data_IF_490633807545
#
_entry.id   IF_490633807545
#
_cell.length_a   1.000
_cell.length_b   1.000
_cell.length_c   1.000
_cell.angle_alpha   90.00
_cell.angle_beta   90.00
_cell.angle_gamma   90.00
#
_symmetry.space_group_name_H-M   'P 1'
#
loop_
_entity.id
_entity.type
_entity.pdbx_description
1 polymer ?
#
# COMPACT_ATOMS: atom_id res chain seq x y z
N UNK A 1 21.16 2.05 -9.25
CA UNK A 1 19.01 2.11 -9.36
C UNK A 1 18.75 2.09 -7.42
N UNK A 2 18.10 2.63 -7.23
CA UNK A 2 17.86 1.80 -5.55
C UNK A 2 17.61 1.12 -5.01
N UNK A 3 18.44 0.69 -3.82
CA UNK A 3 18.01 -0.90 -3.27
C UNK A 3 16.97 -1.56 -3.08
N UNK A 4 16.12 -2.07 -4.12
CA UNK A 4 14.66 -2.34 -3.29
C UNK A 4 14.33 -3.86 -3.65
N UNK A 5 14.45 -4.46 -2.71
CA UNK A 5 14.82 -5.96 -2.33
C UNK A 5 12.94 -6.19 -1.36
N UNK A 6 13.25 -7.51 -1.05
CA UNK A 6 12.32 -8.33 -0.25
C UNK A 6 12.05 -7.97 1.47
N UNK A 7 12.81 -7.14 1.52
CA UNK A 7 13.05 -6.50 3.10
C UNK A 7 12.44 -4.90 2.69
N UNK A 8 12.37 -4.49 2.11
CA UNK A 8 12.43 -3.19 1.77
C UNK A 8 10.45 -2.93 1.63
N UNK A 9 10.35 -1.45 2.92
CA UNK A 9 9.06 -1.25 2.85
C UNK A 9 9.28 0.04 1.79
N UNK A 10 8.36 -0.19 0.92
CA UNK A 10 8.02 1.73 -0.04
C UNK A 10 7.01 2.20 0.67
N UNK A 11 7.16 3.93 0.90
CA UNK A 11 5.82 4.58 1.30
C UNK A 11 5.95 5.70 0.30
N UNK A 12 4.85 5.59 -0.55
CA UNK A 12 4.08 6.17 -1.65
C UNK A 12 2.91 6.79 -1.22
N UNK A 13 2.76 8.03 -2.42
CA UNK A 13 1.64 8.92 -2.04
C UNK A 13 0.79 8.11 -3.37
N UNK A 14 0.84 7.90 -4.44
CA UNK A 14 0.09 7.08 -5.28
C UNK A 14 -0.07 5.94 -5.50
N UNK A 15 -1.21 5.60 -5.15
CA UNK A 15 -1.39 3.78 -4.81
C UNK A 15 -0.66 3.46 -6.55
N UNK A 16 0.04 2.09 -6.08
CA UNK A 16 -0.39 1.17 -7.55
C UNK A 16 -1.38 0.92 -8.32
N UNK A 17 -1.11 0.41 -9.64
CA UNK A 17 -2.28 0.51 -10.35
C UNK A 17 -3.45 -0.75 -9.94
N UNK A 18 -4.66 -0.81 -9.84
CA UNK A 18 -5.27 -1.97 -9.43
C UNK A 18 -5.40 -2.07 -7.95
N UNK A 19 -4.82 -1.43 -6.75
CA UNK A 19 -4.38 -2.08 -5.67
C UNK A 19 -5.33 -0.81 -4.80
N UNK A 20 -6.45 -0.78 -4.23
CA UNK A 20 -7.27 0.44 -3.43
C UNK A 20 -7.04 2.20 -4.34
N UNK A 21 -7.50 1.58 -5.48
CA UNK A 21 -7.04 2.50 -6.11
C UNK A 21 -7.91 3.19 -7.03
N UNK A 22 -9.82 2.48 -6.86
CA UNK A 22 -10.28 2.85 -7.91
C UNK A 22 -11.71 3.93 -6.73
N UNK A 23 -11.97 4.95 -7.02
CA UNK A 23 -12.83 5.99 -7.00
C UNK A 23 -14.29 5.33 -6.51
N UNK A 24 -14.75 6.23 -6.13
CA UNK A 24 -16.68 5.95 -6.01
C UNK A 24 -16.80 5.94 -7.29
N UNK A 25 -16.62 6.55 -8.61
CA UNK A 25 -16.94 6.38 -10.07
C UNK A 25 -16.85 5.48 -10.77
N UNK A 26 -15.59 4.83 -9.93
CA UNK A 26 -15.60 3.12 -10.47
C UNK A 26 -14.19 3.13 -11.39
N UNK A 27 -13.52 4.00 -11.33
CA UNK A 27 -12.11 4.67 -12.24
C UNK A 27 -10.99 3.93 -11.38
N UNK A 28 -9.56 3.54 -12.02
CA UNK A 28 -8.37 3.34 -11.58
C UNK A 28 -7.96 4.69 -11.84
N UNK A 29 -7.54 4.73 -10.90
CA UNK A 29 -6.15 6.13 -10.64
C UNK A 29 -4.64 5.93 -10.54
N UNK A 30 -4.58 4.25 -9.73
CA UNK A 30 -2.88 4.07 -9.63
C UNK A 30 -2.42 4.34 -10.90
N UNK A 31 -1.40 4.58 -10.35
CA UNK A 31 0.28 4.45 -11.26
C UNK A 31 0.68 2.97 -11.75
N UNK A 32 0.45 3.04 -12.99
CA UNK A 32 0.64 1.51 -13.76
C UNK A 32 2.80 1.70 -13.69
N UNK A 33 3.17 2.41 -13.50
CA UNK A 33 4.87 2.41 -13.06
C UNK A 33 5.34 1.96 -11.83
N UNK A 34 4.34 3.11 -11.10
CA UNK A 34 4.32 2.03 -9.79
C UNK A 34 4.14 0.42 -9.35
N UNK A 35 2.90 0.09 -10.38
CA UNK A 35 3.19 -1.40 -10.46
C UNK A 35 4.19 -2.18 -10.91
N UNK A 36 4.59 -1.71 -12.21
CA UNK A 36 5.52 -2.32 -12.78
C UNK A 36 7.11 -2.23 -11.78
N UNK A 37 7.34 -1.71 -11.24
CA UNK A 37 8.31 -0.88 -9.59
C UNK A 37 7.93 -2.39 -9.14
N UNK A 38 6.94 -2.23 -8.35
CA UNK A 38 6.61 -3.34 -7.19
C UNK A 38 6.49 -4.47 -7.95
N UNK A 39 5.79 -5.35 -9.08
CA UNK A 39 6.21 -6.32 -9.80
C UNK A 39 7.75 -6.84 -9.99
N UNK A 40 8.36 -5.75 -10.20
CA UNK A 40 10.12 -6.50 -10.37
C UNK A 40 10.93 -6.44 -9.49
N UNK A 41 10.53 -5.84 -8.49
CA UNK A 41 11.46 -5.36 -7.27
C UNK A 41 10.96 -5.75 -5.91
N UNK A 42 9.71 -6.26 -5.54
CA UNK A 42 8.78 -7.32 -4.93
C UNK A 42 9.64 -6.87 -3.90
N UNK A 43 9.07 -5.78 -3.23
CA UNK A 43 9.25 -5.34 -2.12
C UNK A 43 8.13 -5.98 -1.03
N UNK A 44 8.66 -6.14 0.60
CA UNK A 44 7.96 -6.45 1.46
C UNK A 44 6.53 -5.44 1.76
N UNK A 45 6.61 -4.97 1.57
CA UNK A 45 5.37 -3.66 1.71
C UNK A 45 5.92 -2.64 1.29
N UNK A 46 4.07 -2.29 0.45
CA UNK A 46 4.14 -1.17 -0.19
C UNK A 46 2.19 0.15 0.08
N UNK A 47 3.03 0.64 1.36
CA UNK A 47 2.57 1.70 2.20
C UNK A 47 1.56 3.03 1.12
N UNK A 48 0.67 3.36 0.92
CA UNK A 48 0.07 4.38 0.04
C UNK A 48 -1.43 5.21 0.71
N UNK A 49 -1.38 5.96 -0.39
CA UNK A 49 -2.69 7.41 0.46
C UNK A 49 -3.59 7.86 -1.07
N UNK A 50 -3.90 8.33 -1.08
CA UNK A 50 -4.17 9.53 -2.36
C UNK A 50 -6.17 9.21 -2.52
N UNK A 51 -6.65 8.31 -2.08
CA UNK A 51 -7.74 7.43 -3.03
C UNK A 51 -8.24 7.40 -1.31
N UNK A 52 -9.44 8.18 -1.45
CA UNK A 52 -10.01 8.66 0.42
C UNK A 52 -11.21 7.33 0.47
N UNK A 53 -11.71 6.99 -0.69
CA UNK A 53 -12.74 6.03 -0.58
C UNK A 53 -12.43 4.45 -0.21
N UNK A 54 -11.18 4.46 0.06
CA UNK A 54 -11.07 3.06 0.31
C UNK A 54 -9.61 3.26 0.99
N UNK A 55 -9.91 1.91 1.70
CA UNK A 55 -8.46 1.46 3.08
C UNK A 55 -8.81 0.18 3.19
N UNK A 56 -7.59 -0.50 3.19
CA UNK A 56 -7.25 -1.78 3.16
C UNK A 56 -6.06 -2.44 3.57
N UNK A 57 -5.69 -3.68 3.34
CA UNK A 57 -4.61 -4.30 3.28
C UNK A 57 -5.11 -5.89 2.60
N UNK A 58 -3.86 -6.13 1.28
CA UNK A 58 -3.69 -7.31 0.63
C UNK A 58 -2.49 -7.58 0.60
N UNK A 59 -2.15 -8.99 0.02
CA UNK A 59 -0.89 -9.85 -0.25
C UNK A 59 -1.21 -10.02 -1.63
N UNK A 60 0.18 -9.23 -3.00
CA UNK A 60 -0.12 -10.31 -3.95
C UNK A 60 1.24 -10.58 -4.33
N UNK A 61 1.38 -11.98 -4.65
CA UNK A 61 2.63 -12.56 -4.51
C UNK A 61 3.35 -12.34 -3.10
N UNK A 62 4.59 -11.98 -2.92
CA UNK A 62 5.35 -11.75 -2.24
C UNK A 62 5.02 -10.11 -1.05
N UNK A 63 4.70 -9.52 -1.89
CA UNK A 63 4.23 -8.09 -1.25
C UNK A 63 3.23 -7.97 -0.70
N UNK A 64 3.13 -6.98 0.59
CA UNK A 64 1.32 -6.31 0.90
C UNK A 64 1.56 -5.21 0.32
N UNK A 65 0.09 -4.79 0.08
CA UNK A 65 -0.23 -3.58 -0.24
C UNK A 65 -1.40 -2.69 1.00
N UNK A 66 -1.09 -1.96 1.73
CA UNK A 66 -1.17 -1.43 3.07
C UNK A 66 -1.93 0.12 2.53
N UNK A 67 -3.58 0.02 2.47
CA UNK A 67 -3.91 1.99 1.99
C UNK A 67 -4.26 2.21 3.18
N UNK A 68 -3.91 3.58 3.54
CA UNK A 68 -4.10 4.13 4.74
C UNK A 68 -5.16 5.03 4.95
N UNK A 69 -5.83 4.74 5.98
CA UNK A 69 -7.06 5.76 5.93
C UNK A 69 -6.48 7.58 5.85
N UNK A 70 -7.79 8.31 5.52
CA UNK A 70 -7.28 10.11 5.42
C UNK A 70 -7.05 10.23 6.55
N UNK A 71 -5.98 11.50 6.97
CA UNK A 71 -6.23 11.86 8.20
C UNK A 71 -7.38 12.44 9.26
N UNK A 72 -8.20 12.90 8.36
CA UNK A 72 -9.31 13.67 8.88
C UNK A 72 -10.06 12.80 9.78
N UNK A 73 -10.59 11.73 9.50
CA UNK A 73 -10.96 10.45 9.61
C UNK A 73 -10.59 10.45 11.62
N UNK A 74 -10.02 10.51 12.01
CA UNK A 74 -9.33 10.37 13.40
C UNK A 74 -8.58 8.72 13.30
N UNK A 75 -8.15 7.77 11.91
CA UNK A 75 -7.83 6.75 11.50
C UNK A 75 -6.21 6.29 11.42
N UNK A 76 -5.80 5.51 12.40
CA UNK A 76 -4.50 4.77 11.57
C UNK A 76 -4.05 3.66 11.40
N UNK A 77 -2.50 3.37 10.96
CA UNK A 77 -2.57 1.73 10.56
C UNK A 77 -1.56 1.54 11.37
N UNK A 78 -1.46 0.50 12.57
CA UNK A 78 -0.12 0.06 12.85
C UNK A 78 0.63 -1.34 12.26
N UNK A 79 1.90 -1.29 11.76
CA UNK A 79 2.50 -1.84 11.21
C UNK A 79 3.40 -2.92 11.80
N UNK A 80 3.09 -3.93 12.24
CA UNK A 80 4.41 -4.65 13.01
C UNK A 80 4.91 -5.80 12.03
N UNK A 81 6.43 -5.70 11.53
CA UNK A 81 6.87 -6.98 11.28
C UNK A 81 8.01 -7.57 11.85
N UNK A 82 8.04 -9.00 11.49
CA UNK A 82 8.55 -9.97 11.33
C UNK A 82 9.22 -10.91 10.81
N UNK A 83 10.54 -11.61 10.59
CA UNK A 83 10.63 -12.26 9.59
C UNK A 83 9.61 -12.10 8.03
N UNK A 84 9.36 -11.09 7.53
CA UNK A 84 9.20 -11.14 6.18
C UNK A 84 7.37 -11.07 6.52
N UNK A 85 6.95 -11.36 7.25
CA UNK A 85 5.58 -11.31 7.64
C UNK A 85 5.13 -9.67 8.49
N UNK A 86 4.14 -9.08 7.37
CA UNK A 86 3.49 -8.27 8.19
C UNK A 86 1.89 -8.80 8.95
N UNK A 87 2.21 -7.90 9.62
CA UNK A 87 0.34 -7.73 10.96
C UNK A 87 -0.13 -6.27 10.97
N UNK A 88 -1.14 -5.92 10.32
CA UNK A 88 -1.77 -4.79 9.70
C UNK A 88 -3.38 -4.50 10.93
N UNK A 89 -3.23 -3.29 11.63
CA UNK A 89 -3.76 -3.15 12.68
C UNK A 89 -4.43 -1.94 12.49
N UNK A 90 -5.69 -1.79 11.50
CA UNK A 90 -6.74 -0.41 12.26
C UNK A 90 -6.98 -0.17 13.32
N UNK A 91 -6.76 1.38 13.47
CA UNK A 91 -6.95 1.80 15.18
C UNK A 91 -7.49 3.49 15.09
N UNK A 92 -8.72 3.76 16.03
CA UNK A 92 -8.93 5.33 16.08
C UNK A 92 -8.27 5.54 17.33
N UNK A 93 -7.70 7.06 16.74
CA UNK A 93 -7.08 7.90 17.64
C UNK A 93 -8.11 8.67 18.57
#
# INVERSE_FOLDING_TARGET
GLPIDEKTILLLHTPPKGFFDKTNKGEHIGSDALLRLVKNKKPLACIFGHVHERIGFCKNGDTYFVKVPPAKDHKCVILKTNNKKLFVEFIHL
#
